data_IF_554974858285
#
_entry.id   IF_554974858285
#
_cell.length_a   1.000
_cell.length_b   1.000
_cell.length_c   1.000
_cell.angle_alpha   90.00
_cell.angle_beta   90.00
_cell.angle_gamma   90.00
#
_symmetry.space_group_name_H-M   'P 1'
#
loop_
_entity.id
_entity.type
_entity.pdbx_description
1 polymer ?
#
# COMPACT_ATOMS: atom_id res chain seq x y z
N UNK A 1 7.91 3.20 -3.62
CA UNK A 1 6.98 3.99 -3.90
C UNK A 1 7.86 5.44 -3.59
N UNK A 2 8.06 6.06 -4.74
CA UNK A 2 8.99 7.43 -4.34
C UNK A 2 7.79 8.73 -4.68
N UNK A 3 7.71 9.22 -3.17
CA UNK A 3 6.35 9.68 -3.09
C UNK A 3 6.86 11.42 -2.66
N UNK A 4 5.64 12.07 -4.36
CA UNK A 4 5.93 13.63 -4.33
C UNK A 4 6.30 14.43 -3.15
N UNK A 5 7.21 15.58 -2.83
CA UNK A 5 7.50 16.17 -1.77
C UNK A 5 6.11 16.71 -1.41
N UNK A 6 5.70 16.29 -0.21
CA UNK A 6 4.42 16.97 0.40
C UNK A 6 2.85 16.01 -0.12
N UNK A 7 3.31 15.29 -0.96
CA UNK A 7 2.00 14.46 -1.66
C UNK A 7 2.01 13.25 -0.44
N UNK A 8 2.31 13.46 0.88
CA UNK A 8 2.33 12.07 1.77
C UNK A 8 0.32 11.81 2.12
N UNK A 9 -0.04 13.30 2.60
CA UNK A 9 -1.21 13.03 3.26
C UNK A 9 -2.15 12.57 1.75
N UNK A 10 -1.98 12.64 1.13
CA UNK A 10 -3.14 12.65 0.00
C UNK A 10 -2.97 11.05 -0.54
N UNK A 11 -1.75 10.65 -0.51
CA UNK A 11 -1.32 9.04 -0.77
C UNK A 11 -1.91 8.72 0.29
N UNK A 12 -1.74 8.89 1.84
CA UNK A 12 -2.99 8.27 2.89
C UNK A 12 -4.19 8.27 2.43
N UNK A 13 -4.96 9.39 1.96
CA UNK A 13 -6.44 9.22 1.68
C UNK A 13 -6.42 8.30 0.43
N UNK A 14 -5.94 8.18 -0.54
CA UNK A 14 -6.33 6.98 -1.46
C UNK A 14 -6.61 5.58 -0.65
N UNK A 15 -5.33 5.15 0.26
CA UNK A 15 -5.88 3.88 1.23
C UNK A 15 -6.51 3.75 2.14
N UNK A 16 -7.30 4.80 2.68
CA UNK A 16 -8.26 4.65 3.47
C UNK A 16 -9.46 4.53 2.69
N UNK A 17 -9.34 4.21 1.23
CA UNK A 17 -10.53 4.53 -0.20
C UNK A 17 -11.29 2.55 0.66
N UNK A 18 -11.97 2.12 -0.17
CA UNK A 18 -12.56 0.31 -0.35
C UNK A 18 -11.43 -0.58 -0.50
N UNK A 19 -11.33 -1.74 0.07
CA UNK A 19 -10.79 -2.33 0.38
C UNK A 19 -11.18 -2.95 -0.92
N UNK A 20 -10.50 -3.85 -1.97
CA UNK A 20 -10.23 -4.39 -3.52
C UNK A 20 -10.82 -5.77 -2.91
N UNK A 21 -12.06 -6.60 -3.81
CA UNK A 21 -12.91 -7.57 -3.10
C UNK A 21 -11.75 -8.62 -3.37
N UNK A 22 -11.56 -9.07 -2.06
CA UNK A 22 -10.19 -10.13 -1.51
C UNK A 22 -9.67 -9.82 -0.55
N UNK A 23 -9.57 -8.26 -0.71
CA UNK A 23 -8.38 -7.74 -0.14
C UNK A 23 -8.67 -7.67 1.35
N UNK A 24 -7.62 -8.18 2.11
CA UNK A 24 -7.09 -8.62 3.55
C UNK A 24 -6.39 -7.63 4.53
N UNK A 25 -5.69 -6.63 3.72
CA UNK A 25 -4.96 -5.72 4.32
C UNK A 25 -4.38 -5.31 3.21
N UNK A 26 -4.22 -3.54 3.81
CA UNK A 26 -3.11 -2.82 2.93
C UNK A 26 -2.41 -1.98 4.28
N UNK A 27 -1.25 -2.31 3.55
CA UNK A 27 -0.13 -1.68 4.78
C UNK A 27 0.94 -0.83 4.01
N UNK A 28 1.04 0.44 4.38
CA UNK A 28 2.40 1.18 3.61
C UNK A 28 3.11 1.28 5.56
N UNK A 29 4.50 1.33 4.80
CA UNK A 29 5.75 1.72 5.22
C UNK A 29 6.24 2.91 5.04
N UNK A 30 6.46 3.75 5.94
CA UNK A 30 7.41 4.76 5.35
C UNK A 30 9.06 4.22 6.35
N UNK A 31 9.97 4.12 5.46
CA UNK A 31 11.49 3.40 6.06
C UNK A 31 12.04 4.69 6.89
N UNK A 32 13.00 4.76 7.70
CA UNK A 32 13.68 5.05 8.76
C UNK A 32 14.64 5.60 8.14
N UNK A 33 15.13 5.08 6.94
CA UNK A 33 16.15 6.12 5.77
C UNK A 33 15.10 6.49 4.98
N UNK A 34 15.25 7.93 5.18
CA UNK A 34 14.90 9.27 4.57
C UNK A 34 14.88 9.21 2.64
N UNK A 35 16.14 8.26 2.50
CA UNK A 35 16.10 8.29 0.56
C UNK A 35 15.57 6.68 0.35
N UNK A 36 14.91 6.33 1.32
CA UNK A 36 14.36 5.13 0.51
C UNK A 36 12.65 5.34 0.57
N UNK A 37 12.59 4.81 -0.72
CA UNK A 37 10.96 4.76 -1.02
C UNK A 37 10.15 4.12 -0.08
N UNK A 38 8.80 4.49 -0.26
CA UNK A 38 7.80 4.03 0.53
C UNK A 38 7.25 2.67 0.10
N UNK A 39 7.13 1.68 1.11
CA UNK A 39 6.90 0.18 0.92
C UNK A 39 5.56 0.10 1.03
N UNK A 40 4.35 -0.38 -0.21
CA UNK A 40 2.89 -0.68 0.17
C UNK A 40 2.96 -2.01 0.13
N UNK A 41 2.04 -2.53 0.64
CA UNK A 41 1.96 -3.71 0.87
C UNK A 41 0.51 -4.42 0.83
N UNK A 42 0.04 -4.79 -0.50
CA UNK A 42 -1.18 -5.20 -1.01
C UNK A 42 -1.43 -7.04 -0.10
N UNK A 43 -2.34 -6.98 0.72
CA UNK A 43 -2.87 -8.87 0.91
C UNK A 43 -3.63 -8.98 0.31
N UNK A 44 -4.19 -10.15 -0.22
CA UNK A 44 -5.37 -10.73 -0.88
C UNK A 44 -5.54 -12.40 0.00
N UNK A 45 -6.64 -12.42 0.04
CA UNK A 45 -7.12 -13.86 0.31
C UNK A 45 -6.66 -15.15 -0.52
N UNK A 46 -6.60 -14.66 -1.74
CA UNK A 46 -5.78 -15.63 -2.60
C UNK A 46 -5.41 -15.56 -3.90
N UNK A 47 -4.49 -15.76 -4.88
CA UNK A 47 -3.64 -15.55 -5.90
C UNK A 47 -4.76 -14.60 -6.59
N UNK A 48 -6.19 -15.32 -6.94
CA UNK A 48 -6.99 -15.56 -7.76
C UNK A 48 -7.80 -14.12 -7.70
N UNK A 49 -8.09 -13.68 -6.32
CA UNK A 49 -8.39 -12.53 -6.38
C UNK A 49 -7.39 -11.22 -6.50
N UNK A 50 -6.01 -11.45 -6.46
CA UNK A 50 -5.32 -10.48 -6.53
C UNK A 50 -4.92 -10.67 -7.83
N UNK A 51 -5.29 -11.37 -8.77
CA UNK A 51 -5.00 -11.01 -10.30
C UNK A 51 -6.15 -10.32 -10.58
N UNK A 52 -7.05 -11.02 -10.27
CA UNK A 52 -8.79 -10.19 -10.60
C UNK A 52 -8.75 -8.74 -10.35
N UNK A 53 -8.43 -8.74 -9.25
CA UNK A 53 -8.04 -6.78 -8.50
C UNK A 53 -7.01 -6.28 -9.87
N UNK A 54 -5.62 -6.63 -10.29
CA UNK A 54 -4.61 -6.37 -10.83
C UNK A 54 -5.36 -5.97 -12.06
N UNK A 55 -6.31 -6.85 -13.09
CA UNK A 55 -6.99 -6.99 -14.35
C UNK A 55 -8.26 -5.50 -13.98
N UNK A 56 -9.00 -5.55 -12.81
CA UNK A 56 -9.45 -4.90 -12.81
C UNK A 56 -9.64 -2.96 -13.42
N UNK A 57 -10.59 -2.60 -14.12
CA UNK A 57 -10.83 -1.24 -14.63
C UNK A 57 -10.91 -0.46 -12.93
N UNK A 58 -10.91 -0.55 -11.88
CA UNK A 58 -11.29 0.15 -10.52
C UNK A 58 -9.76 0.26 -9.95
N UNK A 59 -8.81 -1.39 -10.15
CA UNK A 59 -7.53 -1.11 -9.86
C UNK A 59 -6.77 0.11 -11.12
N UNK A 60 -6.71 0.35 -12.05
CA UNK A 60 -6.75 1.33 -13.07
C UNK A 60 -6.56 2.18 -12.50
N UNK A 61 -7.88 2.95 -12.57
CA UNK A 61 -8.33 4.12 -11.81
C UNK A 61 -7.45 4.61 -10.91
N UNK A 62 -7.24 3.26 -9.27
CA UNK A 62 -6.83 3.37 -8.39
C UNK A 62 -5.23 3.93 -8.68
N UNK A 63 -4.73 2.73 -9.78
CA UNK A 63 -3.34 2.95 -9.94
C UNK A 63 -2.78 4.65 -10.48
N UNK A 64 -3.58 4.81 -11.36
CA UNK A 64 -3.76 6.17 -12.06
C UNK A 64 -3.78 7.23 -11.06
N UNK A 65 -4.57 7.36 -10.04
CA UNK A 65 -4.52 8.12 -8.92
C UNK A 65 -3.56 8.43 -8.38
N UNK A 66 -3.07 6.98 -7.72
CA UNK A 66 -1.97 6.49 -6.93
C UNK A 66 -0.68 7.37 -7.48
N UNK A 67 -0.34 7.20 -8.83
CA UNK A 67 0.85 8.01 -10.27
C UNK A 67 0.31 9.11 -10.07
N UNK A 68 -0.23 10.38 -9.70
CA UNK A 68 -0.45 11.63 -9.42
C UNK A 68 0.57 11.59 -8.49
N UNK A 69 0.81 11.29 -7.34
CA UNK A 69 1.67 11.09 -6.28
C UNK A 69 3.04 10.79 -6.26
N UNK A 70 3.42 10.23 -7.05
CA UNK A 70 4.46 9.42 -7.46
C UNK A 70 5.01 10.44 -8.28
N UNK A 71 6.79 10.27 -7.69
CA UNK A 71 8.03 10.69 -8.96
C UNK A 71 8.00 9.97 -10.27
N UNK A 72 7.67 8.37 -9.57
CA UNK A 72 7.90 7.44 -10.52
C UNK A 72 7.31 6.39 -10.15
N UNK A 73 6.88 4.92 -11.35
CA UNK A 73 6.39 4.21 -11.03
C UNK A 73 7.11 3.11 -9.82
N UNK A 74 6.09 2.41 -9.61
CA UNK A 74 6.91 1.62 -8.32
C UNK A 74 7.22 0.50 -8.26
N UNK A 75 8.25 -0.27 -7.96
CA UNK A 75 8.41 -1.24 -8.24
C UNK A 75 7.72 -2.52 -8.04
N UNK A 76 7.34 -3.66 -8.25
CA UNK A 76 6.41 -4.35 -7.61
C UNK A 76 6.92 -5.88 -7.60
N UNK A 77 6.31 -6.69 -6.56
CA UNK A 77 6.93 -7.85 -6.38
C UNK A 77 5.64 -8.70 -6.13
N UNK A 78 5.56 -9.94 -6.49
CA UNK A 78 4.45 -11.05 -5.92
C UNK A 78 5.19 -11.87 -5.54
N UNK A 79 4.35 -12.24 -4.02
CA UNK A 79 4.79 -13.43 -3.21
C UNK A 79 3.42 -14.02 -2.56
N UNK A 80 3.75 -15.36 -1.69
CA UNK A 80 3.46 -16.08 -1.04
C UNK A 80 3.49 -15.62 0.37
N UNK A 81 2.56 -15.06 1.42
CA UNK A 81 2.59 -14.45 2.97
C UNK A 81 2.33 -15.90 3.44
N UNK A 82 3.46 -16.44 3.74
CA UNK A 82 4.04 -18.17 4.69
C UNK A 82 3.80 -17.70 5.69
N UNK A 83 3.68 -16.42 6.61
CA UNK A 83 3.05 -16.14 7.83
C UNK A 83 2.38 -14.88 8.09
N UNK A 84 2.08 -14.72 8.91
CA UNK A 84 1.14 -13.20 9.20
C UNK A 84 1.43 -12.75 10.84
N UNK A 85 2.05 -12.15 11.61
CA UNK A 85 1.67 -11.85 12.91
C UNK A 85 1.33 -10.25 13.48
N UNK A 86 0.69 -9.38 13.93
CA UNK A 86 0.77 -8.33 14.44
C UNK A 86 0.57 -8.63 16.03
N UNK A 87 1.97 -8.25 16.66
CA UNK A 87 1.85 -7.99 18.23
C UNK A 87 1.58 -6.60 18.61
N UNK A 88 0.58 -5.72 18.52
CA UNK A 88 0.87 -4.64 19.38
C UNK A 88 0.68 -5.06 20.95
N UNK A 89 1.43 -4.64 21.29
CA UNK A 89 1.61 -4.27 22.99
C UNK A 89 1.05 -3.22 23.28
N UNK A 90 0.00 -3.03 24.10
CA UNK A 90 -0.69 -1.58 24.48
C UNK A 90 0.37 -0.81 24.68
N UNK A 91 0.49 0.37 23.95
CA UNK A 91 1.25 2.05 24.54
C UNK A 91 2.48 2.22 23.53
N UNK A 92 2.04 2.75 22.04
CA UNK A 92 3.07 3.72 21.88
C UNK A 92 1.96 5.07 21.28
N UNK A 93 1.80 6.13 22.40
CA UNK A 93 1.50 6.99 21.83
C UNK A 93 2.74 7.69 21.26
N UNK A 94 2.71 8.57 19.92
CA UNK A 94 3.63 8.81 19.43
C UNK A 94 3.25 10.20 20.06
N UNK A 95 3.96 11.00 20.84
CA UNK A 95 4.30 12.46 21.25
C UNK A 95 4.60 12.99 20.40
N UNK A 96 4.17 14.10 19.57
CA UNK A 96 4.21 14.55 18.65
C UNK A 96 5.57 16.02 18.78
#
# INVERSE_FOLDING_TARGET
MNVKSGHEDALLEIMDGNAPKGGVAWLLMKPDDSKSDFIGVAVFESKEAHVANAQSPEQNETFNQLMEHLESEPSWTDGEYIRGAFHWAYGHTYES
#
